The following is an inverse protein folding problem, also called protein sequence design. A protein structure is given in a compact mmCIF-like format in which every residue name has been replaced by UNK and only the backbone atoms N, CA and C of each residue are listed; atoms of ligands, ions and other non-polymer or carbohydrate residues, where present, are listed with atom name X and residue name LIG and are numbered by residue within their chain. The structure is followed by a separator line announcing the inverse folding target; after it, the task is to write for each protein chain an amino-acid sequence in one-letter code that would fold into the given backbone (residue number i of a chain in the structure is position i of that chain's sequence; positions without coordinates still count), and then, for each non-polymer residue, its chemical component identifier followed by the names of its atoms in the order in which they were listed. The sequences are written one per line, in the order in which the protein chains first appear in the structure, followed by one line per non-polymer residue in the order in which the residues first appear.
data_IF_584653122793
#
_entry.id   IF_584653122793
#
_cell.length_a   1.000
_cell.length_b   1.000
_cell.length_c   1.000
_cell.angle_alpha   90.00
_cell.angle_beta   90.00
_cell.angle_gamma   90.00
#
_symmetry.space_group_name_H-M   'P 1'
#
loop_
_entity.id
_entity.type
_entity.pdbx_description
1 polymer ?
#
# COMPACT_ATOMS: atom_id res chain seq x y z
N UNK A 1 30.52 -17.75 -5.51
CA UNK A 1 31.52 -16.62 -6.09
C UNK A 1 31.39 -16.50 -7.64
N UNK A 2 30.10 -15.86 -8.20
CA UNK A 2 29.89 -15.31 -9.39
C UNK A 2 30.34 -14.28 -9.95
N UNK A 3 30.65 -13.99 -10.86
CA UNK A 3 31.06 -12.15 -11.20
C UNK A 3 29.78 -11.88 -11.77
N UNK A 4 29.50 -10.87 -10.88
CA UNK A 4 28.73 -9.58 -11.16
C UNK A 4 29.42 -8.58 -11.80
N UNK A 5 29.11 -8.80 -13.31
CA UNK A 5 29.81 -7.66 -14.10
C UNK A 5 28.92 -7.02 -14.28
N UNK A 6 28.30 -5.94 -13.11
CA UNK A 6 27.71 -4.69 -13.12
C UNK A 6 28.17 -4.02 -14.04
N UNK A 7 27.66 -3.83 -14.96
CA UNK A 7 28.60 -2.45 -15.87
C UNK A 7 29.17 -1.12 -15.10
N UNK A 8 30.25 -1.28 -15.44
CA UNK A 8 30.94 -0.20 -14.42
C UNK A 8 30.42 1.17 -14.52
N UNK A 9 29.56 1.96 -13.86
CA UNK A 9 29.00 3.44 -14.05
C UNK A 9 30.05 4.83 -14.25
N UNK A 10 31.52 3.88 -14.59
CA UNK A 10 32.37 5.13 -14.63
C UNK A 10 32.20 5.54 -15.76
N UNK A 11 31.94 4.64 -16.94
CA UNK A 11 31.62 5.16 -18.45
C UNK A 11 30.50 6.52 -18.34
N UNK A 12 29.33 6.44 -17.61
CA UNK A 12 28.29 7.29 -17.43
C UNK A 12 28.70 8.81 -16.92
N UNK A 13 29.50 8.96 -16.09
CA UNK A 13 30.25 10.11 -15.56
C UNK A 13 30.08 11.39 -16.16
N UNK A 14 30.52 10.96 -17.86
CA UNK A 14 30.84 12.26 -18.74
C UNK A 14 30.20 12.49 -20.26
N UNK A 15 28.88 11.97 -20.07
CA UNK A 15 28.41 12.00 -21.05
C UNK A 15 26.97 12.80 -21.23
N UNK A 16 26.97 13.73 -22.04
CA UNK A 16 26.05 14.19 -23.32
C UNK A 16 25.42 13.07 -24.02
N UNK A 17 25.23 12.04 -23.64
CA UNK A 17 25.18 10.66 -24.23
C UNK A 17 23.60 11.38 -25.27
N UNK A 18 23.57 11.75 -26.51
CA UNK A 18 22.34 11.47 -27.32
C UNK A 18 21.62 10.44 -27.60
N UNK A 19 20.73 10.62 -27.60
CA UNK A 19 20.28 9.23 -28.26
C UNK A 19 20.51 8.85 -29.47
N UNK A 20 21.39 7.90 -29.14
CA UNK A 20 22.02 6.76 -30.57
C UNK A 20 20.97 6.11 -31.52
N UNK A 21 20.04 5.10 -30.88
CA UNK A 21 19.09 4.70 -31.20
C UNK A 21 17.56 4.55 -30.62
N UNK A 22 16.83 5.72 -31.15
CA UNK A 22 15.44 5.54 -29.97
C UNK A 22 14.28 4.68 -30.59
N UNK A 23 14.68 4.33 -31.60
CA UNK A 23 13.14 3.02 -32.16
C UNK A 23 13.41 1.80 -31.57
N UNK A 24 15.13 1.53 -31.55
CA UNK A 24 15.82 0.22 -31.32
C UNK A 24 15.99 0.07 -30.19
N UNK A 25 16.13 1.00 -28.88
CA UNK A 25 15.81 1.54 -27.41
C UNK A 25 14.46 0.91 -27.13
N UNK A 26 13.44 1.60 -27.82
CA UNK A 26 11.98 0.86 -27.62
C UNK A 26 11.87 -0.65 -27.38
N UNK A 27 12.28 -0.81 -28.66
CA UNK A 27 12.16 -2.09 -29.31
C UNK A 27 12.72 -2.97 -28.22
N UNK A 28 13.94 -2.96 -28.28
CA UNK A 28 14.69 -3.60 -26.84
C UNK A 28 14.00 -3.86 -25.30
N UNK A 29 13.26 -2.88 -25.01
CA UNK A 29 12.54 -2.31 -23.90
C UNK A 29 11.25 -3.49 -24.07
N UNK A 30 10.34 -3.19 -24.75
CA UNK A 30 9.26 -4.01 -25.52
C UNK A 30 9.60 -5.65 -25.15
N UNK A 31 11.00 -5.98 -26.10
CA UNK A 31 11.10 -7.33 -25.83
C UNK A 31 11.57 -8.07 -24.20
N UNK A 32 12.02 -6.97 -23.11
CA UNK A 32 12.67 -7.09 -22.08
C UNK A 32 11.06 -7.22 -21.24
N UNK A 33 10.11 -6.83 -21.66
CA UNK A 33 8.92 -7.06 -20.96
C UNK A 33 8.05 -8.17 -20.86
N UNK A 34 8.69 -8.70 -22.28
CA UNK A 34 7.73 -10.38 -22.64
C UNK A 34 8.54 -11.51 -22.56
N UNK A 35 9.99 -11.39 -21.55
CA UNK A 35 11.09 -12.14 -21.03
C UNK A 35 10.78 -12.66 -19.87
N UNK A 36 10.73 -14.24 -19.97
CA UNK A 36 10.20 -14.55 -18.84
C UNK A 36 11.87 -14.66 -17.85
N UNK A 37 12.91 -15.08 -18.45
CA UNK A 37 14.30 -15.08 -18.02
C UNK A 37 15.10 -13.67 -17.23
N UNK A 38 15.17 -13.44 -16.13
CA UNK A 38 15.21 -12.35 -15.35
C UNK A 38 16.75 -11.87 -15.77
N UNK A 39 17.61 -12.88 -16.04
CA UNK A 39 19.15 -11.77 -16.64
C UNK A 39 19.27 -11.45 -18.28
N UNK A 40 18.35 -12.37 -18.74
CA UNK A 40 18.00 -11.90 -20.19
C UNK A 40 17.25 -10.59 -20.13
N UNK A 41 15.99 -10.30 -19.76
CA UNK A 41 15.09 -9.31 -19.70
C UNK A 41 16.38 -7.93 -18.77
N UNK A 42 17.10 -7.74 -17.86
CA UNK A 42 17.96 -7.25 -17.59
C UNK A 42 19.11 -6.11 -18.79
N UNK A 43 19.37 -7.84 -19.48
CA UNK A 43 20.08 -6.91 -20.61
C UNK A 43 19.69 -6.42 -21.54
N UNK A 44 18.41 -6.55 -21.68
CA UNK A 44 17.46 -6.02 -23.04
C UNK A 44 17.41 -5.13 -22.27
N UNK A 45 17.10 -4.81 -21.13
CA UNK A 45 16.84 -3.16 -20.31
C UNK A 45 18.01 -2.32 -20.67
N UNK A 46 19.13 -2.73 -20.15
CA UNK A 46 20.97 -2.42 -20.10
C UNK A 46 20.96 -1.54 -21.46
N UNK A 47 20.71 -2.80 -22.78
CA UNK A 47 21.29 -2.41 -24.31
C UNK A 47 20.19 -1.16 -24.52
N UNK A 48 18.61 -1.20 -24.23
CA UNK A 48 18.17 0.06 -24.53
C UNK A 48 18.38 1.38 -24.10
N UNK A 49 18.86 1.00 -22.90
CA UNK A 49 19.37 2.17 -21.74
C UNK A 49 20.58 3.06 -22.68
N UNK A 50 21.50 1.88 -22.92
CA UNK A 50 22.54 2.62 -23.25
C UNK A 50 22.33 3.11 -25.03
N UNK A 51 21.65 2.17 -25.71
CA UNK A 51 20.95 3.55 -26.77
C UNK A 51 20.30 4.42 -26.79
N UNK A 52 19.51 4.75 -25.81
CA UNK A 52 18.64 5.73 -25.59
C UNK A 52 18.62 5.88 -24.19
N UNK A 53 19.61 7.01 -23.32
CA UNK A 53 19.73 7.35 -21.91
C UNK A 53 18.30 8.16 -21.32
N UNK A 54 17.67 8.26 -22.20
CA UNK A 54 16.26 9.12 -21.89
C UNK A 54 15.23 8.05 -22.25
N UNK A 55 15.57 6.78 -22.51
CA UNK A 55 14.11 6.19 -22.28
C UNK A 55 13.57 5.80 -20.89
N UNK A 56 13.00 6.49 -20.48
CA UNK A 56 12.92 6.23 -18.86
C UNK A 56 11.72 5.21 -18.37
N UNK A 57 10.95 4.17 -19.56
CA UNK A 57 10.48 3.50 -19.19
C UNK A 57 11.47 2.32 -19.28
N UNK A 58 12.57 1.91 -19.72
CA UNK A 58 13.72 1.35 -19.58
C UNK A 58 14.48 1.11 -18.09
N UNK A 59 13.79 2.48 -17.30
CA UNK A 59 14.81 2.28 -16.20
C UNK A 59 13.72 1.96 -15.52
N UNK A 60 12.23 2.41 -14.94
CA UNK A 60 11.05 2.02 -14.37
C UNK A 60 11.16 0.31 -14.35
N UNK A 61 11.72 -0.55 -15.29
CA UNK A 61 11.29 -1.51 -15.44
C UNK A 61 12.45 -2.52 -15.10
N UNK A 62 13.97 -1.40 -14.96
CA UNK A 62 15.30 -2.05 -14.64
C UNK A 62 15.48 -2.44 -13.36
N UNK A 63 14.54 -1.21 -12.45
CA UNK A 63 14.92 -0.75 -10.99
C UNK A 63 13.13 -1.53 -10.43
N UNK A 64 13.53 -2.59 -9.39
CA UNK A 64 12.17 -3.41 -8.55
C UNK A 64 11.75 -1.99 -7.54
N UNK A 65 12.85 -2.00 -6.99
CA UNK A 65 12.69 -1.42 -6.09
C UNK A 65 12.83 0.70 -5.89
N UNK A 66 12.22 1.46 -5.39
CA UNK A 66 12.64 2.85 -5.25
C UNK A 66 14.08 3.05 -4.80
N UNK A 67 14.46 2.39 -3.68
CA UNK A 67 15.96 2.43 -2.99
C UNK A 67 16.90 2.55 -4.45
N UNK A 68 16.69 1.73 -5.28
CA UNK A 68 17.52 1.21 -6.56
C UNK A 68 17.26 2.47 -7.46
N UNK A 69 15.97 2.99 -7.63
CA UNK A 69 16.30 3.82 -8.38
C UNK A 69 16.76 5.56 -8.08
N UNK A 70 16.42 5.69 -6.81
CA UNK A 70 17.23 7.07 -6.28
C UNK A 70 19.11 6.65 -6.17
N UNK A 71 19.58 5.24 -5.66
CA UNK A 71 20.88 5.03 -5.55
C UNK A 71 21.43 4.66 -6.53
N UNK A 72 21.07 4.42 -8.31
CA UNK A 72 21.62 4.30 -9.55
C UNK A 72 21.67 5.05 -10.10
N UNK A 73 21.84 4.82 -11.32
CA UNK A 73 22.30 5.96 -12.71
C UNK A 73 21.05 6.66 -12.78
N UNK A 74 19.89 6.39 -12.41
CA UNK A 74 18.07 6.67 -12.95
C UNK A 74 18.08 8.13 -12.54
N UNK A 75 18.84 8.43 -11.31
CA UNK A 75 18.97 9.84 -10.13
C UNK A 75 19.90 10.73 -11.02
N UNK A 76 21.06 9.86 -11.76
CA UNK A 76 21.50 11.25 -12.77
C UNK A 76 20.83 11.63 -13.84
N UNK A 77 20.21 10.70 -14.40
CA UNK A 77 19.53 11.42 -15.71
C UNK A 77 18.13 11.35 -15.43
N UNK A 78 17.21 11.32 -13.83
CA UNK A 78 16.41 12.49 -13.82
C UNK A 78 16.87 13.76 -13.30
N UNK A 79 17.92 14.10 -12.88
CA UNK A 79 18.52 15.48 -12.47
C UNK A 79 18.71 16.16 -13.42
N UNK A 80 19.67 15.18 -14.97
CA UNK A 80 19.48 15.76 -15.92
C UNK A 80 18.66 16.49 -16.86
N UNK A 81 17.67 15.63 -16.96
CA UNK A 81 15.98 15.65 -17.82
C UNK A 81 15.40 16.86 -16.87
N UNK A 82 15.10 17.12 -15.60
CA UNK A 82 14.32 17.68 -14.83
C UNK A 82 15.08 19.08 -15.04
N UNK A 83 16.22 19.55 -15.20
CA UNK A 83 16.87 20.70 -15.83
C UNK A 83 16.95 21.23 -17.08
N UNK A 84 16.72 19.98 -18.24
CA UNK A 84 15.98 20.08 -19.58
C UNK A 84 14.60 20.41 -19.53
N UNK A 85 14.34 20.18 -18.79
CA UNK A 85 12.89 20.04 -18.69
C UNK A 85 12.34 21.63 -18.42
N UNK A 86 12.90 22.11 -17.06
CA UNK A 86 12.60 23.59 -16.71
C UNK A 86 13.10 24.27 -17.71
N UNK A 87 14.23 24.49 -18.60
CA UNK A 87 14.90 24.86 -19.34
C UNK A 87 14.03 25.64 -20.15
N UNK A 88 13.42 24.25 -20.68
CA UNK A 88 12.55 24.14 -22.45
C UNK A 88 11.07 24.94 -21.57
N UNK A 89 10.67 25.59 -20.39
CA UNK A 89 9.90 25.77 -20.26
C UNK A 89 8.53 25.04 -19.87
N UNK A 90 9.41 24.34 -19.24
CA UNK A 90 8.17 23.23 -18.39
C UNK A 90 7.31 22.34 -19.52
N UNK A 91 7.24 22.40 -20.69
CA UNK A 91 6.14 21.36 -21.22
C UNK A 91 5.56 20.74 -20.52
N UNK A 92 4.17 20.51 -20.64
CA UNK A 92 3.08 19.78 -19.74
C UNK A 92 2.77 18.61 -20.75
N UNK A 93 1.96 17.94 -19.93
CA UNK A 93 1.18 16.88 -20.31
C UNK A 93 0.91 16.49 -21.75
N UNK A 94 0.27 17.58 -22.28
CA UNK A 94 0.05 17.47 -23.80
C UNK A 94 1.57 16.95 -24.68
N UNK A 95 2.71 17.37 -24.21
CA UNK A 95 3.55 17.09 -24.95
C UNK A 95 3.84 15.59 -24.85
N UNK A 96 3.71 14.88 -26.01
CA UNK A 96 4.31 14.04 -26.04
C UNK A 96 5.69 13.29 -25.63
N UNK A 97 6.42 13.83 -26.08
CA UNK A 97 8.40 14.08 -25.52
C UNK A 97 8.31 13.93 -24.35
N UNK A 98 7.16 14.48 -23.42
CA UNK A 98 7.23 15.34 -22.26
C UNK A 98 6.88 14.34 -21.13
N UNK A 99 5.37 13.55 -21.59
CA UNK A 99 4.48 12.20 -20.72
C UNK A 99 5.69 11.48 -20.62
N UNK A 100 6.60 10.83 -20.62
CA UNK A 100 7.53 9.47 -20.57
C UNK A 100 8.32 10.58 -19.15
N UNK A 101 9.05 11.29 -19.27
CA UNK A 101 9.59 12.23 -18.88
C UNK A 101 8.64 12.50 -17.17
N UNK A 102 7.82 13.22 -17.25
CA UNK A 102 6.96 13.55 -16.37
C UNK A 102 6.28 12.00 -15.39
N UNK A 103 6.02 10.96 -15.99
CA UNK A 103 5.47 10.04 -14.98
C UNK A 103 7.02 9.59 -14.55
N UNK A 104 8.03 9.54 -15.29
CA UNK A 104 9.14 9.26 -14.39
C UNK A 104 9.56 9.95 -13.63
N UNK A 105 8.92 11.44 -13.22
CA UNK A 105 9.19 12.26 -12.21
C UNK A 105 8.55 12.01 -11.50
N UNK A 106 7.20 11.61 -11.47
CA UNK A 106 5.95 11.15 -10.11
C UNK A 106 6.84 10.15 -9.62
N UNK A 107 7.49 8.81 -10.42
CA UNK A 107 8.03 7.67 -9.55
C UNK A 107 8.91 8.09 -8.88
N UNK A 108 10.17 8.98 -9.54
CA UNK A 108 11.07 9.50 -8.81
C UNK A 108 10.42 10.30 -7.32
N UNK A 109 9.43 11.21 -7.70
CA UNK A 109 8.89 11.67 -6.29
C UNK A 109 8.39 10.51 -5.31
N UNK A 110 7.77 9.80 -5.95
CA UNK A 110 7.33 8.75 -4.80
C UNK A 110 8.50 8.37 -4.26
N UNK A 111 9.44 7.82 -4.58
CA UNK A 111 10.43 6.82 -4.14
C UNK A 111 11.20 8.10 -3.26
N UNK A 112 11.22 9.23 -3.22
CA UNK A 112 11.36 10.28 -2.79
C UNK A 112 10.79 9.83 -1.02
N UNK A 113 9.15 10.43 -1.55
CA UNK A 113 8.25 10.14 -0.66
C UNK A 113 8.58 8.85 0.14
N UNK A 114 8.62 7.79 -0.51
CA UNK A 114 8.90 6.48 0.29
C UNK A 114 9.64 6.41 0.85
N UNK A 115 11.01 6.65 0.86
CA UNK A 115 12.35 7.31 2.10
C UNK A 115 12.08 8.40 2.95
N UNK A 116 11.17 8.54 2.78
CA UNK A 116 11.11 10.20 3.88
C UNK A 116 11.61 11.10 3.18
N UNK A 117 11.71 11.68 2.23
CA UNK A 117 12.60 13.23 1.64
C UNK A 117 11.38 13.70 1.56
N UNK A 118 10.10 13.83 2.49
CA UNK A 118 9.39 14.67 1.76
C UNK A 118 9.45 16.28 1.28
N UNK A 119 10.43 16.94 2.37
CA UNK A 119 10.25 18.08 1.51
C UNK A 119 11.29 18.02 -0.13
N UNK A 120 11.94 17.47 -0.63
CA UNK A 120 12.48 17.25 -2.28
C UNK A 120 11.04 16.50 -3.09
N UNK A 121 10.24 15.74 -2.24
CA UNK A 121 9.18 15.14 -2.83
C UNK A 121 7.89 16.05 -2.97
N UNK A 122 8.03 17.28 -2.18
CA UNK A 122 6.72 18.17 -2.13
C UNK A 122 7.32 19.15 -3.14
N UNK A 123 8.53 19.86 -3.24
CA UNK A 123 8.96 20.15 -4.41
C UNK A 123 8.51 19.57 -5.98
N UNK A 124 8.81 18.38 -6.43
CA UNK A 124 8.42 17.26 -7.45
C UNK A 124 7.22 17.24 -7.72
N UNK A 125 6.69 17.00 -6.72
CA UNK A 125 4.92 16.80 -7.42
C UNK A 125 4.35 18.51 -7.28
N UNK A 126 4.75 19.37 -7.05
CA UNK A 126 4.17 20.84 -7.00
C UNK A 126 4.68 20.51 -8.26
N UNK A 127 5.65 20.88 -8.80
CA UNK A 127 5.90 21.18 -10.03
C UNK A 127 5.34 20.28 -11.05
N UNK A 128 4.77 19.06 -11.20
CA UNK A 128 4.19 18.10 -11.88
C UNK A 128 2.69 18.72 -11.75
N UNK A 129 2.14 18.95 -10.64
CA UNK A 129 0.54 19.80 -10.65
C UNK A 129 0.62 20.84 -11.19
N UNK A 130 1.67 21.75 -11.67
CA UNK A 130 1.52 23.13 -11.84
C UNK A 130 1.87 22.95 -13.46
N UNK A 131 2.17 21.96 -13.79
CA UNK A 131 2.96 21.98 -15.65
C UNK A 131 1.37 21.19 -16.18
N UNK A 132 0.70 20.60 -15.15
CA UNK A 132 -0.54 19.81 -16.12
C UNK A 132 -2.12 20.17 -15.21
N UNK A 133 -2.91 21.36 -16.13
CA UNK A 133 -4.18 21.64 -15.30
C UNK A 133 -4.96 20.86 -15.27
N UNK A 134 -4.57 19.53 -15.80
CA UNK A 134 -5.86 18.39 -15.71
C UNK A 134 -4.92 17.13 -14.75
N UNK A 135 -4.19 17.68 -14.09
CA UNK A 135 -3.60 16.91 -13.26
C UNK A 135 -3.65 15.28 -13.35
N UNK A 136 -3.38 14.99 -14.54
CA UNK A 136 -3.48 13.42 -15.19
C UNK A 136 -3.05 12.99 -13.85
N UNK A 137 -1.61 13.12 -13.74
CA UNK A 137 -1.29 11.22 -12.56
C UNK A 137 -1.85 11.80 -10.88
N UNK A 138 -2.55 12.61 -10.71
CA UNK A 138 -2.83 12.71 -9.47
C UNK A 138 -1.87 13.14 -8.49
N UNK A 139 -1.22 14.13 -8.75
CA UNK A 139 0.22 15.06 -8.00
C UNK A 139 -0.61 15.11 -6.77
N UNK A 140 -2.18 15.78 -6.88
CA UNK A 140 -2.26 16.57 -5.77
C UNK A 140 -3.01 15.54 -4.85
N UNK A 141 -2.85 14.30 -5.00
CA UNK A 141 -2.90 13.79 -3.74
C UNK A 141 -2.02 12.97 -3.10
N UNK A 142 -0.91 13.19 -3.73
CA UNK A 142 0.32 12.79 -3.55
C UNK A 142 0.89 14.14 -2.35
N UNK A 143 0.53 15.09 -3.13
CA UNK A 143 0.53 16.71 -2.13
C UNK A 143 -0.06 16.39 -1.26
N UNK A 144 -1.35 16.28 -0.94
CA UNK A 144 -2.28 16.55 0.32
C UNK A 144 -1.60 15.16 1.34
N UNK A 145 -1.58 13.70 0.89
CA UNK A 145 -0.40 13.37 1.55
C UNK A 145 0.78 13.74 2.40
N UNK A 146 1.45 14.21 1.70
CA UNK A 146 2.74 14.97 2.13
C UNK A 146 2.46 16.09 3.15
N UNK A 147 1.23 16.91 2.93
CA UNK A 147 1.21 17.82 3.84
C UNK A 147 0.20 17.15 4.94
N UNK A 148 -0.07 15.95 5.10
CA UNK A 148 -0.59 15.20 5.97
C UNK A 148 0.36 14.57 6.86
N UNK A 149 1.46 14.25 6.25
CA UNK A 149 3.33 13.77 6.89
C UNK A 149 3.59 14.63 7.41
N UNK A 150 3.50 16.03 7.02
CA UNK A 150 3.95 17.05 7.81
C UNK A 150 3.08 18.16 8.40
N UNK A 151 2.00 17.36 8.72
CA UNK A 151 1.10 18.33 9.98
C UNK A 151 0.78 19.95 9.12
N UNK A 152 0.77 19.69 7.92
CA UNK A 152 0.51 21.46 7.42
C UNK A 152 -0.71 21.20 6.76
N UNK A 153 -1.95 21.75 7.93
CA UNK A 153 -3.48 22.00 7.17
C UNK A 153 -3.52 22.65 6.44
N UNK A 154 -3.24 24.27 6.69
CA UNK A 154 -3.43 25.27 5.42
C UNK A 154 -2.87 24.76 4.38
N UNK A 155 -1.75 24.27 4.35
CA UNK A 155 -1.80 24.24 2.52
C UNK A 155 -2.46 22.69 2.15
N UNK A 156 -3.00 21.84 2.84
CA UNK A 156 -3.92 21.31 2.68
C UNK A 156 -5.62 21.79 1.65
N UNK A 157 -5.77 22.36 3.03
CA UNK A 157 -6.67 22.48 2.64
C UNK A 157 -7.06 23.75 1.39
N UNK A 158 -6.15 24.68 1.30
CA UNK A 158 -6.26 25.51 0.14
C UNK A 158 -6.18 25.14 -0.92
N UNK A 159 -5.24 23.89 -1.12
CA UNK A 159 -5.51 23.17 -2.15
C UNK A 159 -6.69 21.91 -2.37
N UNK A 160 -7.23 21.43 -1.48
CA UNK A 160 -8.62 20.41 -1.73
C UNK A 160 -9.77 21.77 -1.92
N UNK A 161 -9.78 22.91 -1.38
CA UNK A 161 -10.53 24.07 -1.59
C UNK A 161 -10.58 24.55 -3.39
N UNK A 162 -9.28 24.65 -4.02
CA UNK A 162 -9.09 25.09 -5.09
C UNK A 162 -9.89 23.69 -6.22
N UNK A 163 -9.54 22.49 -5.62
CA UNK A 163 -9.77 21.37 -6.42
C UNK A 163 -11.59 21.51 -6.12
N UNK A 164 -12.14 21.64 -5.02
CA UNK A 164 -13.54 21.72 -4.91
C UNK A 164 -14.02 22.74 -6.13
N UNK A 165 -13.73 24.49 -6.02
CA UNK A 165 -13.75 25.52 -6.79
C UNK A 165 -13.87 24.77 -8.12
N UNK A 166 -12.62 24.08 -8.91
CA UNK A 166 -12.40 24.19 -10.27
C UNK A 166 -13.43 22.81 -10.68
N UNK A 167 -13.67 21.37 -9.58
CA UNK A 167 -14.31 20.08 -10.28
C UNK A 167 -15.80 20.26 -9.87
N UNK A 168 -16.42 21.22 -9.38
CA UNK A 168 -17.96 21.29 -8.67
C UNK A 168 -18.14 19.86 -8.07
N UNK A 169 -16.70 19.01 -8.06
CA UNK A 169 -17.44 17.57 -7.50
C UNK A 169 -16.87 17.32 -6.07
N UNK A 170 -17.67 16.53 -4.97
CA UNK A 170 -17.15 16.76 -3.59
C UNK A 170 -15.57 15.58 -3.48
N UNK A 171 -15.12 15.92 -2.34
CA UNK A 171 -13.78 15.71 -2.05
C UNK A 171 -13.90 13.75 -2.24
N UNK A 172 -13.16 13.62 -3.48
CA UNK A 172 -12.90 11.82 -3.62
C UNK A 172 -12.07 11.09 -2.02
N UNK A 173 -12.14 10.01 -2.07
CA UNK A 173 -11.28 9.48 -0.71
C UNK A 173 -9.85 9.89 -0.56
N UNK A 174 -9.32 9.51 -1.45
CA UNK A 174 -7.87 10.03 -1.98
C UNK A 174 -7.66 11.39 -1.25
N UNK A 175 -8.67 12.46 -1.06
CA UNK A 175 -8.44 14.00 -0.71
C UNK A 175 -9.33 13.73 0.84
N UNK A 176 -10.31 13.04 1.28
CA UNK A 176 -10.91 13.00 2.34
C UNK A 176 -10.29 12.54 3.62
N UNK A 177 -9.61 10.91 3.17
CA UNK A 177 -8.99 10.09 3.88
C UNK A 177 -7.61 11.04 4.81
N UNK A 178 -6.77 11.45 3.85
CA UNK A 178 -5.53 12.39 4.40
C UNK A 178 -6.21 13.68 5.09
N UNK A 179 -7.27 14.27 4.59
CA UNK A 179 -7.68 15.31 5.00
C UNK A 179 -8.08 15.42 6.57
N UNK A 180 -9.07 13.90 6.56
CA UNK A 180 -9.75 13.88 7.82
C UNK A 180 -8.83 13.23 8.91
N UNK A 181 -7.58 12.64 8.73
CA UNK A 181 -7.10 12.35 9.65
C UNK A 181 -5.67 13.87 9.70
N UNK A 182 -5.38 14.47 9.01
CA UNK A 182 -4.70 15.66 9.30
C UNK A 182 -5.82 16.70 10.15
N UNK A 183 -6.93 16.52 10.19
CA UNK A 183 -8.02 17.37 10.99
C UNK A 183 -7.73 16.90 12.39
N UNK A 184 -7.91 15.59 12.68
CA UNK A 184 -7.60 14.73 13.91
C UNK A 184 -6.21 15.18 14.55
N UNK A 185 -5.04 15.41 13.63
CA UNK A 185 -3.97 15.28 14.02
C UNK A 185 -3.67 16.78 14.16
N UNK A 186 -4.11 17.69 13.98
CA UNK A 186 -4.13 19.28 14.39
C UNK A 186 -5.64 19.35 14.95
N UNK A 187 -6.07 19.03 15.37
CA UNK A 187 -7.00 19.08 16.65
C UNK A 187 -8.23 19.80 16.65
N UNK A 188 -8.67 18.98 14.61
CA UNK A 188 -9.98 19.82 13.93
C UNK A 188 -10.89 19.17 14.38
N UNK A 189 -11.56 19.08 15.56
CA UNK A 189 -12.59 17.63 15.57
C UNK A 189 -13.72 17.57 14.97
N UNK A 190 -14.51 18.93 14.59
CA UNK A 190 -15.95 19.32 13.61
C UNK A 190 -15.26 18.70 12.60
N UNK A 191 -14.17 19.30 11.86
CA UNK A 191 -13.98 19.31 10.42
C UNK A 191 -13.70 17.62 10.25
N UNK A 192 -12.71 16.93 11.41
CA UNK A 192 -12.97 15.33 11.00
C UNK A 192 -14.22 14.76 10.88
N UNK A 193 -14.67 14.96 12.01
CA UNK A 193 -16.16 14.20 12.48
C UNK A 193 -16.98 14.56 10.86
N UNK A 194 -16.93 15.86 10.65
CA UNK A 194 -17.75 15.96 9.13
C UNK A 194 -17.10 15.31 8.12
N UNK A 195 -15.53 14.81 7.58
CA UNK A 195 -15.28 13.72 6.93
C UNK A 195 -15.43 12.83 7.10
N UNK A 196 -15.43 12.26 7.89
CA UNK A 196 -15.37 10.86 8.61
C UNK A 196 -17.23 10.94 7.84
N UNK A 197 -18.09 11.80 8.73
CA UNK A 197 -19.40 11.14 7.99
C UNK A 197 -19.69 10.91 6.76
N UNK A 198 -18.84 12.00 5.47
CA UNK A 198 -18.82 11.96 4.41
C UNK A 198 -18.51 10.23 3.48
N UNK A 199 -17.47 10.19 4.53
CA UNK A 199 -16.81 8.75 4.03
C UNK A 199 -17.70 7.22 4.36
N UNK A 200 -17.96 7.52 5.60
CA UNK A 200 -18.84 6.55 5.62
C UNK A 200 -20.21 6.38 4.98
N UNK A 201 -20.41 7.49 4.91
CA UNK A 201 -21.80 7.29 4.06
C UNK A 201 -21.70 6.85 2.85
N UNK A 202 -20.64 6.71 1.89
CA UNK A 202 -20.30 7.15 0.58
C UNK A 202 -19.21 5.36 0.31
N UNK A 203 -18.94 4.98 1.09
CA UNK A 203 -17.21 3.95 0.84
C UNK A 203 -18.12 2.89 1.85
N UNK A 204 -18.57 1.69 1.49
CA UNK A 204 -19.50 0.16 2.06
C UNK A 204 -18.29 -0.50 2.70
N UNK A 205 -17.10 -0.10 2.29
CA UNK A 205 -15.63 -1.02 3.10
C UNK A 205 -15.09 -0.50 4.06
N UNK A 206 -15.43 0.78 4.32
CA UNK A 206 -14.50 1.44 5.23
C UNK A 206 -14.68 0.26 6.93
N UNK A 207 -15.52 -0.65 7.36
CA UNK A 207 -15.35 -1.56 8.42
C UNK A 207 -14.34 -2.19 8.37
N UNK A 208 -13.80 -2.31 7.06
CA UNK A 208 -12.65 -2.92 6.60
C UNK A 208 -11.41 -2.49 6.84
N UNK A 209 -11.15 -1.51 7.08
CA UNK A 209 -9.65 -0.80 7.33
C UNK A 209 -10.05 -0.53 9.11
N UNK A 210 -11.15 -0.36 9.46
CA UNK A 210 -11.17 -0.17 10.70
C UNK A 210 -11.85 -1.35 11.68
N UNK A 211 -12.04 -2.00 11.48
CA UNK A 211 -12.59 -3.28 12.58
C UNK A 211 -11.78 -4.73 12.38
N UNK A 212 -10.20 -4.54 11.83
CA UNK A 212 -9.36 -5.83 11.23
C UNK A 212 -8.35 -5.19 12.63
N UNK A 213 -8.38 -5.88 13.60
CA UNK A 213 -7.39 -6.37 14.66
C UNK A 213 -5.86 -6.48 14.21
N UNK A 214 -5.40 -6.32 13.01
CA UNK A 214 -4.38 -6.03 12.37
C UNK A 214 -4.51 -5.18 11.76
N UNK A 215 -3.56 -3.92 11.90
CA UNK A 215 -3.65 -3.13 11.15
C UNK A 215 -3.43 -3.17 9.58
N UNK A 216 -4.91 -2.77 8.62
CA UNK A 216 -4.40 -3.14 7.21
C UNK A 216 -3.78 -2.60 6.89
N UNK A 217 -2.40 -2.74 6.91
CA UNK A 217 -1.01 -2.64 6.17
C UNK A 217 -0.71 -3.53 5.38
N UNK A 218 -0.78 -4.74 5.91
CA UNK A 218 -0.53 -5.55 4.55
C UNK A 218 -1.58 -5.92 3.99
N UNK A 219 -3.08 -6.01 4.21
CA UNK A 219 -4.25 -5.73 2.94
C UNK A 219 -3.97 -4.70 2.52
N UNK A 220 -3.59 -3.21 3.04
CA UNK A 220 -3.38 -1.97 2.13
C UNK A 220 -2.40 -2.44 1.10
N UNK A 221 -1.25 -3.06 1.66
CA UNK A 221 0.25 -3.10 0.69
C UNK A 221 -0.63 -4.19 -0.55
N UNK A 222 -1.40 -5.07 -0.43
CA UNK A 222 -1.78 -6.07 -1.37
C UNK A 222 -2.88 -5.42 -2.43
N UNK A 223 -3.88 -3.94 -1.88
CA UNK A 223 -4.77 -3.43 -2.81
C UNK A 223 -4.41 -2.46 -3.29
N UNK A 224 -2.62 -2.06 -3.19
CA UNK A 224 -2.18 -1.11 -4.00
C UNK A 224 -1.91 -1.16 -5.27
N UNK A 225 -2.30 -2.35 -5.90
CA UNK A 225 -1.75 -2.30 -7.21
C UNK A 225 -3.24 -2.69 -8.11
N UNK A 226 -3.88 -2.33 -8.07
CA UNK A 226 -5.30 -3.08 -8.91
C UNK A 226 -4.87 -2.14 -10.53
N UNK A 227 -5.53 -3.11 -11.26
CA UNK A 227 -5.81 -2.88 -12.71
C UNK A 227 -6.63 -2.18 -13.21
N UNK A 228 -7.67 -1.72 -12.49
CA UNK A 228 -8.82 -0.93 -12.40
C UNK A 228 -8.98 -0.18 -11.50
N UNK A 229 -9.17 0.97 -11.30
CA UNK A 229 -9.48 1.91 -9.98
C UNK A 229 -11.25 2.58 -10.30
N UNK A 230 -11.77 1.84 -9.12
CA UNK A 230 -13.28 2.24 -9.20
C UNK A 230 -13.21 2.96 -7.67
N UNK A 231 -14.28 4.09 -7.68
CA UNK A 231 -14.30 5.04 -6.49
C UNK A 231 -15.33 4.60 -5.74
N UNK A 232 -15.02 5.06 -4.35
CA UNK A 232 -15.57 4.09 -2.94
C UNK A 232 -15.28 2.46 -2.86
N UNK A 233 -14.43 1.95 -3.68
CA UNK A 233 -13.98 0.57 -3.69
C UNK A 233 -12.92 0.31 -2.64
N UNK A 234 -12.76 -0.73 -2.27
CA UNK A 234 -11.78 -1.58 -1.31
C UNK A 234 -10.63 -0.82 -1.66
N UNK A 235 -9.80 -1.38 -2.82
CA UNK A 235 -8.74 -0.50 -3.46
C UNK A 235 -8.49 1.00 -3.45
N UNK A 236 -9.59 1.62 -3.45
CA UNK A 236 -9.29 2.77 -3.53
C UNK A 236 -9.25 3.51 -2.34
N UNK A 237 -9.88 3.07 -1.05
CA UNK A 237 -9.67 3.32 0.50
C UNK A 237 -8.62 3.09 0.62
N UNK A 238 -8.11 1.72 0.21
CA UNK A 238 -6.47 1.38 0.66
C UNK A 238 -5.52 1.94 -0.17
N UNK A 239 -5.79 2.69 -1.38
CA UNK A 239 -4.79 3.25 -1.82
C UNK A 239 -4.67 5.07 -0.89
N UNK A 240 -5.79 5.22 -0.54
CA UNK A 240 -6.15 6.34 -0.25
C UNK A 240 -5.29 6.52 1.47
N UNK A 241 -5.13 5.15 2.09
CA UNK A 241 -4.55 5.35 3.37
C UNK A 241 -3.06 5.12 3.37
N UNK A 242 -2.33 4.26 1.76
CA UNK A 242 -1.47 3.60 1.94
C UNK A 242 -0.25 5.25 1.97
N UNK A 243 -0.25 6.30 1.46
CA UNK A 243 0.25 6.81 1.27
C UNK A 243 0.50 7.84 2.66
N UNK A 244 -0.12 7.50 3.82
CA UNK A 244 -0.34 8.31 4.89
C UNK A 244 -0.31 6.82 5.77
N UNK A 245 0.24 5.60 5.89
CA UNK A 245 0.32 4.39 6.84
C UNK A 245 1.17 5.35 7.36
N UNK A 246 2.17 5.72 7.47
CA UNK A 246 3.43 6.28 8.58
C UNK A 246 3.23 7.16 9.61
N UNK A 247 1.95 8.03 9.41
CA UNK A 247 1.58 8.65 10.55
C UNK A 247 0.39 8.08 11.01
N UNK A 248 -0.59 7.23 10.21
CA UNK A 248 -1.59 6.42 11.16
C UNK A 248 -1.08 4.81 11.97
N UNK A 249 0.84 4.77 11.62
CA UNK A 249 1.35 3.46 12.57
C UNK A 249 1.64 4.74 14.20
N UNK A 250 2.27 6.29 13.43
CA UNK A 250 3.22 6.66 14.67
C UNK A 250 1.80 7.65 15.82
N UNK A 251 0.95 7.64 15.12
CA UNK A 251 0.21 9.00 15.66
C UNK A 251 -1.37 7.84 16.36
N UNK A 252 -1.11 6.65 17.41
CA UNK A 252 -1.89 5.76 17.87
C UNK A 252 -3.10 6.57 18.32
N UNK A 253 -3.81 7.91 18.49
CA UNK A 253 -5.06 8.61 18.70
C UNK A 253 -5.42 8.31 17.68
N UNK A 254 -5.18 8.88 16.46
CA UNK A 254 -5.75 8.82 15.16
C UNK A 254 -6.76 7.47 15.29
N UNK A 255 -5.98 5.95 15.42
CA UNK A 255 -6.56 5.23 14.93
C UNK A 255 -7.60 5.04 16.12
N UNK A 256 -7.23 5.04 17.39
CA UNK A 256 -8.59 5.40 18.61
C UNK A 256 -9.41 6.05 18.18
N UNK A 257 -9.50 7.38 17.67
CA UNK A 257 -10.06 8.25 16.94
C UNK A 257 -11.01 7.52 16.04
N UNK A 258 -10.46 7.05 15.05
CA UNK A 258 -11.04 6.30 13.87
C UNK A 258 -12.17 5.14 14.67
N UNK A 259 -11.71 4.31 15.62
CA UNK A 259 -12.78 3.29 15.87
C UNK A 259 -13.78 3.48 16.64
N UNK A 260 -13.48 5.10 17.07
CA UNK A 260 -14.74 5.59 18.25
C UNK A 260 -15.70 6.51 17.42
N UNK A 261 -15.04 7.10 16.29
CA UNK A 261 -15.82 7.78 15.05
C UNK A 261 -16.64 6.37 14.04
N UNK A 262 -16.24 4.99 14.28
CA UNK A 262 -17.07 4.36 13.30
C UNK A 262 -18.02 3.77 14.25
N UNK A 263 -17.84 3.11 15.86
CA UNK A 263 -18.49 2.87 16.78
C UNK A 263 -20.01 3.41 16.70
N UNK A 264 -20.09 5.02 16.73
CA UNK A 264 -20.42 6.02 16.52
C UNK A 264 -21.53 6.12 15.52
N UNK A 265 -20.94 6.10 14.00
CA UNK A 265 -21.19 6.94 12.92
C UNK A 265 -21.70 5.09 11.65
N UNK A 266 -21.29 4.03 11.87
CA UNK A 266 -21.71 2.50 11.49
C UNK A 266 -23.14 2.01 10.92
N UNK A 267 -24.16 3.09 11.58
CA UNK A 267 -25.38 2.92 11.51
C UNK A 267 -25.58 3.46 9.49
N UNK A 268 -24.39 4.25 9.74
CA UNK A 268 -24.41 5.87 8.46
C UNK A 268 -24.18 4.80 7.10
N UNK A 269 -23.09 3.66 7.81
CA UNK A 269 -22.72 2.91 5.80
C UNK A 269 -23.93 2.48 5.43
N UNK A 270 -23.65 2.60 3.73
CA UNK A 270 -24.56 1.98 3.40
C UNK A 270 -24.08 0.36 3.05
N UNK A 271 -25.46 -0.35 2.95
CA UNK A 271 -24.88 -2.06 3.15
C UNK A 271 -24.81 -2.21 1.38
N UNK A 272 -23.59 -3.75 1.80
CA UNK A 272 -23.05 -3.86 0.41
C UNK A 272 -24.08 -4.72 -0.24
N UNK A 273 -24.08 -4.29 -1.78
CA UNK A 273 -24.40 -5.13 -2.52
C UNK A 273 -24.39 -6.63 -2.40
N UNK A 274 -24.56 -7.66 -3.20
CA UNK A 274 -24.32 -8.71 -2.93
C UNK A 274 -23.22 -9.04 -3.72
N UNK A 275 -22.91 -8.03 -5.24
CA UNK A 275 -21.94 -8.41 -5.74
C UNK A 275 -20.60 -7.79 -4.63
N UNK A 276 -20.84 -6.43 -4.26
CA UNK A 276 -19.70 -6.31 -3.11
C UNK A 276 -19.28 -6.97 -2.04
N UNK A 277 -20.43 -7.74 -2.32
CA UNK A 277 -19.87 -8.39 -0.86
C UNK A 277 -18.91 -9.84 -0.86
N UNK A 278 -19.64 -10.27 -2.48
CA UNK A 278 -18.88 -11.00 -3.44
C UNK A 278 -17.17 -11.03 -3.27
N UNK A 279 -17.02 -9.66 -3.82
CA UNK A 279 -15.49 -9.02 -4.20
C UNK A 279 -14.84 -9.00 -2.52
N UNK A 280 -15.43 -8.30 -1.51
CA UNK A 280 -15.33 -8.72 -0.41
C UNK A 280 -14.67 -9.93 0.05
N UNK A 281 -15.04 -10.98 0.00
CA UNK A 281 -14.74 -11.91 0.84
C UNK A 281 -13.80 -12.97 -0.14
N UNK A 282 -14.00 -12.59 -1.70
CA UNK A 282 -12.73 -13.17 -2.60
C UNK A 282 -11.30 -12.15 -2.12
N UNK A 283 -11.24 -10.87 -1.43
CA UNK A 283 -10.32 -10.40 -1.16
C UNK A 283 -9.82 -11.06 0.08
N UNK A 284 -10.52 -11.38 0.94
CA UNK A 284 -10.28 -12.05 2.22
C UNK A 284 -10.05 -13.53 2.00
N UNK A 285 -10.43 -13.85 0.81
CA UNK A 285 -9.86 -15.66 1.00
C UNK A 285 -8.49 -15.63 0.42
N UNK A 286 -8.05 -14.59 -0.78
CA UNK A 286 -6.92 -14.18 -1.41
C UNK A 286 -6.13 -13.62 -0.44
N UNK A 287 -6.25 -13.13 0.17
CA UNK A 287 -5.22 -12.72 1.97
C UNK A 287 -5.09 -13.42 2.32
N UNK A 288 -5.60 -14.18 3.06
CA UNK A 288 -5.29 -15.65 4.10
C UNK A 288 -4.99 -16.93 3.23
N UNK A 289 -5.16 -17.08 2.08
CA UNK A 289 -4.44 -18.22 1.30
C UNK A 289 -2.57 -17.50 0.92
N UNK A 290 -2.55 -16.14 0.66
CA UNK A 290 -1.20 -15.80 0.22
C UNK A 290 -0.45 -16.04 1.93
N UNK A 291 -0.58 -15.67 3.07
CA UNK A 291 -0.42 -15.82 4.23
C UNK A 291 0.28 -17.45 3.90
N UNK A 292 -0.96 -18.35 3.85
CA UNK A 292 -0.69 -19.87 3.93
C UNK A 292 -0.04 -20.46 2.67
N UNK A 293 0.36 -19.61 1.75
CA UNK A 293 1.01 -20.23 0.82
C UNK A 293 2.69 -19.80 1.22
N UNK A 294 3.03 -18.33 2.13
CA UNK A 294 3.77 -17.81 2.01
C UNK A 294 4.79 -19.04 3.21
N UNK A 295 3.73 -19.52 4.42
CA UNK A 295 4.01 -20.21 5.17
C UNK A 295 4.42 -21.43 4.59
N UNK A 296 3.84 -22.30 3.57
CA UNK A 296 4.18 -23.40 3.12
C UNK A 296 5.99 -23.09 2.49
N UNK A 297 5.69 -22.28 1.55
CA UNK A 297 7.17 -22.06 0.56
C UNK A 297 8.08 -21.48 1.75
N UNK A 298 8.06 -21.37 3.19
CA UNK A 298 8.80 -21.14 4.75
C UNK A 298 9.15 -22.88 5.20
N UNK A 299 8.12 -23.21 4.78
CA UNK A 299 8.19 -24.98 4.91
C UNK A 299 8.95 -25.72 3.81
N UNK A 300 8.78 -25.44 2.69
CA UNK A 300 9.48 -26.06 1.48
C UNK A 300 11.23 -26.09 1.49
N UNK A 301 11.74 -25.12 2.91
CA UNK A 301 12.87 -24.89 3.04
C UNK A 301 13.62 -25.89 3.94
N UNK A 302 12.25 -27.28 4.42
CA UNK A 302 12.54 -28.12 5.50
C UNK A 302 12.58 -29.26 4.22
N UNK A 303 12.61 -29.42 3.25
CA UNK A 303 12.40 -30.57 2.71
C UNK A 303 13.25 -31.63 2.79
N UNK A 304 13.45 -32.41 3.87
CA UNK A 304 13.74 -33.69 4.57
C UNK A 304 13.50 -34.45 5.51
N UNK A 305 12.09 -34.41 5.46
CA UNK A 305 10.70 -35.19 6.64
C UNK A 305 9.95 -35.78 4.98
N UNK A 306 9.96 -36.98 4.76
CA UNK A 306 9.20 -37.82 4.02
C UNK A 306 7.52 -37.91 4.13
N UNK A 307 7.16 -37.19 3.19
CA UNK A 307 5.60 -37.42 2.90
C UNK A 307 4.62 -38.18 3.45
N UNK A 308 4.87 -39.07 3.64
CA UNK A 308 4.11 -40.15 4.72
C UNK A 308 3.37 -39.11 6.53
N UNK A 309 4.42 -37.93 6.80
CA UNK A 309 4.09 -37.14 7.24
C UNK A 309 2.84 -35.96 7.60
N UNK A 310 2.77 -35.76 6.22
CA UNK A 310 1.50 -33.99 5.70
C UNK A 310 -0.21 -34.63 5.92
N UNK A 311 -0.44 -35.55 7.30
CA UNK A 311 -1.72 -35.50 7.52
C UNK A 311 -1.26 -34.46 8.89
N UNK A 312 -1.91 -32.86 8.75
CA UNK A 312 -2.00 -32.02 9.41
C UNK A 312 -3.27 -33.19 10.70
N UNK A 313 -2.00 -33.00 11.93
CA UNK A 313 -2.84 -33.46 12.76
C UNK A 313 -3.60 -33.26 13.87
N UNK A 314 -4.84 -33.50 13.69
CA UNK A 314 -6.00 -32.85 14.59
C UNK A 314 -5.18 -32.62 15.79
N UNK A 315 -5.91 -31.85 16.83
CA UNK A 315 -5.59 -31.22 18.21
C UNK A 315 -4.48 -32.32 19.14
N UNK A 316 -4.44 -33.53 18.86
CA UNK A 316 -3.99 -34.64 19.96
C UNK A 316 -2.36 -34.45 19.86
N UNK A 317 -1.56 -34.41 18.65
CA UNK A 317 -0.72 -34.29 18.32
C UNK A 317 0.57 -32.98 18.58
N UNK A 318 0.03 -31.64 18.76
CA UNK A 318 0.25 -30.03 18.56
C UNK A 318 0.10 -29.48 20.13
N UNK A 319 1.49 -29.56 20.02
CA UNK A 319 1.50 -28.63 21.78
C UNK A 319 0.15 -27.19 21.68
N UNK A 320 -0.98 -27.22 23.05
CA UNK A 320 -1.77 -26.83 22.91
C UNK A 320 -1.68 -24.99 22.84
N UNK A 321 -0.18 -24.75 23.27
CA UNK A 321 0.13 -23.30 23.28
C UNK A 321 0.39 -23.09 21.53
N UNK A 322 1.38 -23.94 20.51
CA UNK A 322 0.91 -23.79 19.33
C UNK A 322 -0.03 -23.56 18.76
N UNK A 323 -1.00 -24.39 19.18
CA UNK A 323 -2.64 -24.40 18.59
C UNK A 323 -3.37 -23.08 18.93
N UNK A 324 -3.32 -22.97 20.14
CA UNK A 324 -4.05 -21.48 20.29
C UNK A 324 -3.38 -20.47 19.50
N UNK A 325 -1.98 -20.37 19.37
CA UNK A 325 -1.61 -19.65 18.42
C UNK A 325 -1.57 -19.19 17.42
N UNK A 326 -2.33 -20.55 16.44
CA UNK A 326 -2.95 -20.53 15.23
C UNK A 326 -4.38 -20.07 14.95
N UNK A 327 -5.13 -20.28 16.44
CA UNK A 327 -6.63 -20.57 16.27
C UNK A 327 -7.38 -19.21 17.08
N UNK A 328 -6.38 -18.55 17.81
CA UNK A 328 -7.14 -17.41 18.65
C UNK A 328 -5.87 -15.81 18.40
N UNK A 329 -6.08 -15.09 18.59
CA UNK A 329 -5.87 -13.54 18.12
C UNK A 329 -5.42 -13.46 19.23
N UNK A 330 -3.72 -13.17 19.67
CA UNK A 330 -2.83 -12.51 21.10
C UNK A 330 -3.56 -12.34 22.10
N UNK A 331 -4.07 -10.84 22.11
CA UNK A 331 -5.07 -10.88 22.88
C UNK A 331 -6.20 -11.67 23.42
N UNK A 332 -7.08 -12.64 22.99
CA UNK A 332 -7.54 -14.22 23.37
C UNK A 332 -6.67 -15.01 23.84
N UNK A 333 -5.38 -15.04 23.61
CA UNK A 333 -4.60 -16.51 23.79
C UNK A 333 -4.29 -15.65 25.04
N UNK A 334 -3.92 -14.50 25.42
CA UNK A 334 -2.72 -14.19 27.00
C UNK A 334 -4.36 -14.05 27.99
N UNK A 335 -5.61 -13.76 27.38
CA UNK A 335 -6.58 -13.46 28.28
C UNK A 335 -6.94 -15.38 28.69
N UNK A 336 -7.30 -16.25 27.67
CA UNK A 336 -7.25 -17.36 28.36
C UNK A 336 -5.69 -17.91 28.98
N UNK A 337 -4.74 -17.76 29.20
CA UNK A 337 -3.89 -18.41 29.60
C UNK A 337 -3.69 -17.83 31.08
N UNK A 338 -4.08 -16.31 31.31
CA UNK A 338 -3.88 -15.54 32.38
C UNK A 338 -5.31 -16.04 33.24
N UNK A 339 -6.20 -16.47 32.64
CA UNK A 339 -7.54 -17.34 33.24
C UNK A 339 -7.17 -19.06 33.25
N UNK A 340 -6.04 -19.50 33.33
CA UNK A 340 -5.67 -20.74 33.63
C UNK A 340 -6.24 -22.16 32.74
N UNK A 341 -7.18 -21.38 32.11
CA UNK A 341 -7.52 -22.27 30.34
C UNK A 341 -6.65 -22.61 29.44
N UNK A 342 -5.26 -23.22 29.74
CA UNK A 342 -3.82 -23.64 28.90
C UNK A 342 -4.65 -25.23 28.41
N UNK A 343 -5.83 -25.66 28.33
CA UNK A 343 -6.14 -27.12 27.85
C UNK A 343 -7.59 -26.79 26.94
N UNK A 344 -7.29 -27.41 25.88
CA UNK A 344 -9.05 -28.06 24.61
C UNK A 344 -10.44 -28.41 25.61
N UNK A 345 -9.89 -29.26 26.91
CA UNK A 345 -10.78 -29.25 27.88
C UNK A 345 -11.15 -28.56 28.55
N UNK A 346 -10.11 -27.44 29.05
CA UNK A 346 -10.44 -26.32 29.95
C UNK A 346 -11.56 -25.43 29.68
N UNK A 347 -11.18 -25.06 27.88
CA UNK A 347 -11.69 -24.17 27.11
C UNK A 347 -13.23 -24.51 26.86
N UNK A 348 -13.33 -25.80 26.52
CA UNK A 348 -14.61 -26.43 26.55
C UNK A 348 -15.92 -26.64 27.96
N UNK A 349 -15.22 -27.31 28.92
CA UNK A 349 -15.68 -26.59 30.31
C UNK A 349 -16.13 -25.29 30.52
N UNK A 350 -15.55 -24.03 30.44
CA UNK A 350 -15.49 -22.60 30.64
C UNK A 350 -16.73 -22.22 30.04
N UNK A 351 -16.98 -23.13 28.86
CA UNK A 351 -18.63 -22.62 27.64
C UNK A 351 -17.93 -20.82 27.48
N UNK A 352 -19.06 -20.55 26.55
CA UNK A 352 -19.09 -19.10 25.73
C UNK A 352 -19.15 -18.18 27.08
N UNK A 353 -20.34 -17.98 27.44
CA UNK A 353 -20.67 -17.58 28.58
C UNK A 353 -19.66 -16.78 29.62
N UNK A 354 -18.09 -17.52 29.71
CA UNK A 354 -17.63 -17.88 30.74
C UNK A 354 -16.64 -17.13 30.10
N UNK A 355 -16.24 -17.50 28.39
CA UNK A 355 -15.12 -16.79 28.08
C UNK A 355 -15.56 -15.61 27.53
N UNK A 356 -16.58 -15.28 27.11
CA UNK A 356 -17.23 -13.30 26.85
C UNK A 356 -17.13 -12.65 28.01
N UNK A 357 -16.58 -13.16 29.14
CA UNK A 357 -16.67 -12.66 30.79
C UNK A 357 -14.85 -12.27 30.68
N UNK A 358 -14.47 -12.91 30.13
CA UNK A 358 -12.26 -12.39 29.93
C UNK A 358 -11.93 -11.33 29.18
N UNK A 359 -11.61 -10.23 29.62
CA UNK A 359 -11.02 -8.88 29.04
C UNK A 359 -10.07 -9.25 27.81
N UNK A 360 -10.15 -9.07 26.66
CA UNK A 360 -9.46 -9.58 25.61
C UNK A 360 -9.85 -10.97 24.67
N UNK A 361 -11.19 -11.67 25.29
CA UNK A 361 -11.69 -12.38 24.31
C UNK A 361 -13.53 -12.12 23.97
N UNK A 362 -13.90 -12.09 22.72
CA UNK A 362 -14.90 -11.36 21.87
C UNK A 362 -15.29 -12.55 21.28
N UNK A 363 -16.76 -12.01 21.11
CA UNK A 363 -17.52 -13.01 20.16
C UNK A 363 -16.79 -13.68 18.98
N UNK A 364 -15.61 -12.53 17.89
CA UNK A 364 -14.86 -13.65 17.14
C UNK A 364 -14.21 -15.03 17.88
N UNK A 365 -13.53 -14.67 18.65
CA UNK A 365 -12.56 -15.86 19.53
C UNK A 365 -13.51 -17.07 19.55
N UNK A 366 -14.87 -16.61 20.22
CA UNK A 366 -15.71 -17.98 20.17
C UNK A 366 -16.04 -18.48 18.87
N UNK A 367 -16.42 -17.73 17.98
CA UNK A 367 -16.53 -18.59 16.58
C UNK A 367 -14.92 -19.18 16.39
N UNK A 368 -13.70 -18.52 16.14
CA UNK A 368 -12.69 -19.03 15.81
C UNK A 368 -12.30 -20.30 16.67
N UNK A 369 -12.36 -20.50 17.90
CA UNK A 369 -12.76 -21.70 18.66
C UNK A 369 -13.37 -22.78 18.33
N UNK A 370 -14.75 -22.50 17.58
CA UNK A 370 -15.23 -23.76 17.52
C UNK A 370 -15.50 -23.67 15.77
N UNK A 371 -14.71 -22.83 14.64
CA UNK A 371 -14.32 -23.47 13.37
C UNK A 371 -13.53 -24.10 13.26
N UNK A 372 -12.26 -24.50 14.81
CA UNK A 372 -11.53 -24.94 14.66
C UNK A 372 -11.72 -26.58 15.58
N UNK A 373 -12.98 -26.55 16.20
CA UNK A 373 -13.53 -27.84 16.37
C UNK A 373 -13.16 -27.89 17.98
N UNK A 374 -13.92 -27.19 18.77
CA UNK A 374 -13.39 -27.06 20.14
C UNK A 374 -15.11 -26.50 20.85
N UNK A 375 -15.17 -27.65 21.53
CA UNK A 375 -16.86 -27.57 21.61
C UNK A 375 -17.54 -27.04 22.69
N UNK A 376 -17.95 -25.58 22.79
CA UNK A 376 -17.70 -24.26 23.89
C UNK A 376 -19.74 -23.47 23.68
#
# INVERSE_FOLDING_TARGET
MANNNVISFDDYRDSNHEPRSPEKSIQLMQQAIQEVNHFARIKLLQEAIQLDPYNFQAYIYLYNSPLDLLNGPAMEVFVKSNRRWIRKNRPGWENESSKNFLRFKFIMAQALMDIGKLTEAEMHFRELYEADESDALGARYKLVAIYTLTYQWDKAYELAELEMEHSGIPFSEFMLVPLMILAVLTGREETAELYFKDLIQRNPYLDVFINNEDPPFSFIHYLSTPEVLELCSIESLALSFSDIVPVLVTAAYANVWLDKMYSKYQHLAPERTPEQEEIYLDYVKDFLMEDFESMIDEMDDMEDMEEDEFLVPWPDAMPFEQYLELVVPWQGREALQEAGLTTVHAIEQAGANKLLKLKGVGPGTIESLRDYGIEI
#
